data_IF_186072775325
#
_entry.id   IF_186072775325
#
_cell.length_a   1.000
_cell.length_b   1.000
_cell.length_c   1.000
_cell.angle_alpha   90.00
_cell.angle_beta   90.00
_cell.angle_gamma   90.00
#
_symmetry.space_group_name_H-M   'P 1'
#
loop_
_entity.id
_entity.type
_entity.pdbx_description
1 polymer ?
#
# COMPACT_ATOMS: atom_id res chain seq x y z
N UNK A 1 1.99 4.91 7.35
CA UNK A 1 2.85 6.53 7.67
C UNK A 1 3.39 5.40 8.78
N UNK A 2 4.80 5.27 8.35
CA UNK A 2 6.09 4.18 9.25
C UNK A 2 6.95 5.52 9.68
N UNK A 3 6.54 6.66 10.37
CA UNK A 3 7.43 7.28 10.74
C UNK A 3 8.39 7.10 11.88
N UNK A 4 8.09 5.92 12.75
CA UNK A 4 9.24 4.89 13.47
C UNK A 4 10.07 4.51 12.83
N UNK A 5 9.95 3.89 11.92
CA UNK A 5 10.98 2.72 11.37
C UNK A 5 12.40 3.23 10.46
N UNK A 6 13.15 3.20 11.26
CA UNK A 6 14.50 4.02 10.39
C UNK A 6 15.36 2.52 10.39
N UNK A 7 14.99 2.50 8.30
CA UNK A 7 16.09 1.34 7.52
C UNK A 7 16.90 1.41 7.45
N UNK A 8 18.46 1.05 7.58
CA UNK A 8 19.46 1.11 7.41
C UNK A 8 20.09 -0.21 6.56
N UNK A 9 20.65 0.03 5.14
CA UNK A 9 21.26 -0.79 4.55
C UNK A 9 22.84 -1.07 4.47
N UNK A 10 23.17 -2.22 5.01
CA UNK A 10 24.89 -1.91 4.73
C UNK A 10 25.50 -3.05 3.53
N UNK A 11 26.18 -2.62 3.34
CA UNK A 11 27.12 -3.37 2.57
C UNK A 11 28.32 -4.02 3.07
N UNK A 12 28.58 -4.88 3.18
CA UNK A 12 29.96 -5.47 3.42
C UNK A 12 30.69 -5.68 2.73
N UNK A 13 32.05 -5.14 2.71
CA UNK A 13 33.03 -5.50 2.00
C UNK A 13 34.60 -5.62 2.90
N UNK A 14 35.19 -6.79 2.52
CA UNK A 14 36.43 -7.38 3.45
C UNK A 14 37.50 -6.22 4.04
N UNK A 15 37.45 -5.81 5.07
CA UNK A 15 38.12 -4.76 5.88
C UNK A 15 37.69 -3.44 5.56
N UNK A 16 36.71 -3.19 5.22
CA UNK A 16 36.03 -1.90 5.15
C UNK A 16 34.66 -1.71 6.43
N UNK A 17 34.05 -0.35 7.11
CA UNK A 17 33.47 -0.07 7.87
C UNK A 17 32.18 -0.36 7.28
N UNK A 18 30.83 -1.00 7.82
CA UNK A 18 29.78 -1.04 6.86
C UNK A 18 29.24 0.52 6.23
N UNK A 19 28.89 0.65 5.48
CA UNK A 19 28.39 1.67 4.63
C UNK A 19 26.82 2.05 4.79
N UNK A 20 26.30 2.81 5.83
CA UNK A 20 24.79 2.30 6.05
C UNK A 20 24.51 3.90 4.74
N UNK A 21 22.62 3.29 4.08
CA UNK A 21 21.85 4.07 3.08
C UNK A 21 20.97 3.31 3.44
N UNK A 22 19.75 4.70 3.45
CA UNK A 22 18.73 4.97 3.81
C UNK A 22 17.83 4.85 2.11
N UNK A 23 16.67 4.17 2.84
CA UNK A 23 15.62 4.41 1.29
C UNK A 23 14.46 5.15 1.27
N UNK A 24 14.63 6.65 1.32
CA UNK A 24 14.28 7.52 1.09
C UNK A 24 12.81 7.28 0.34
N UNK A 25 12.77 6.57 -0.83
CA UNK A 25 11.53 6.37 -2.26
C UNK A 25 11.10 5.30 -1.87
N UNK A 26 10.95 4.33 -0.74
CA UNK A 26 10.11 3.21 -0.74
C UNK A 26 8.79 3.58 -1.44
N UNK A 27 8.00 4.61 -0.96
CA UNK A 27 6.65 4.94 -1.49
C UNK A 27 6.35 4.54 -3.28
N UNK A 28 7.28 4.90 -3.68
CA UNK A 28 7.49 4.64 -5.16
C UNK A 28 8.01 3.76 -5.63
N UNK A 29 8.54 2.52 -4.86
CA UNK A 29 9.40 0.93 -5.16
C UNK A 29 10.82 1.58 -6.23
N UNK A 30 11.44 2.53 -4.98
CA UNK A 30 12.87 3.31 -5.66
C UNK A 30 13.82 2.80 -4.23
N UNK A 31 14.54 2.45 -4.46
CA UNK A 31 15.69 1.73 -3.42
C UNK A 31 17.14 1.21 -3.90
N UNK A 32 17.93 2.29 -4.34
CA UNK A 32 18.88 1.39 -5.34
C UNK A 32 19.68 0.56 -4.71
N UNK A 33 20.62 0.17 -2.81
CA UNK A 33 20.69 -0.58 -2.67
C UNK A 33 19.73 -2.19 -2.31
N UNK A 34 18.96 -1.68 -2.51
CA UNK A 34 17.75 -3.29 -2.43
C UNK A 34 17.65 -3.71 -3.99
N UNK A 35 17.45 -2.82 -5.27
CA UNK A 35 17.14 -3.71 -6.64
C UNK A 35 18.42 -4.16 -7.11
N UNK A 36 19.24 -5.13 -6.23
CA UNK A 36 20.07 -6.40 -6.47
C UNK A 36 19.44 -7.53 -6.28
N UNK A 37 20.64 -8.58 -6.47
CA UNK A 37 20.32 -9.75 -5.84
C UNK A 37 20.22 -10.41 -4.22
N UNK A 38 21.48 -9.73 -3.90
CA UNK A 38 21.82 -9.78 -2.43
C UNK A 38 22.19 -8.40 -1.55
N UNK A 39 21.24 -8.41 -0.52
CA UNK A 39 21.58 -7.40 0.62
C UNK A 39 21.53 -7.13 1.96
N UNK A 40 21.85 -6.44 2.77
CA UNK A 40 21.34 -6.71 4.20
C UNK A 40 20.48 -5.48 4.33
N UNK A 41 19.59 -5.86 5.63
CA UNK A 41 18.83 -4.51 5.98
C UNK A 41 18.40 -4.86 7.36
N UNK A 42 18.93 -3.35 8.30
CA UNK A 42 19.57 -3.44 9.32
C UNK A 42 17.75 -2.52 9.87
N UNK A 43 17.14 -2.93 10.34
CA UNK A 43 15.82 -2.23 10.67
C UNK A 43 15.65 -1.79 12.18
N UNK A 44 15.67 -0.65 12.77
CA UNK A 44 15.20 0.11 13.98
C UNK A 44 13.60 0.29 14.41
N UNK A 45 13.46 -0.07 15.73
CA UNK A 45 11.91 0.50 16.48
C UNK A 45 12.65 1.36 17.07
N UNK A 46 12.19 2.85 16.80
CA UNK A 46 13.05 4.00 17.97
C UNK A 46 11.67 4.19 18.94
N UNK A 47 10.18 3.06 18.82
CA UNK A 47 9.76 3.15 19.77
C UNK A 47 9.84 2.19 21.59
N UNK A 48 9.14 2.66 22.32
CA UNK A 48 9.82 1.80 23.89
C UNK A 48 9.17 0.88 23.80
N UNK A 49 7.96 0.44 23.18
CA UNK A 49 7.63 -1.00 23.06
C UNK A 49 7.87 -1.87 22.11
N UNK A 50 7.90 -3.56 22.27
CA UNK A 50 7.97 -4.15 21.20
C UNK A 50 7.25 -4.03 19.96
N UNK A 51 7.18 -4.21 18.45
CA UNK A 51 6.27 -4.30 17.83
C UNK A 51 6.18 -5.46 16.93
N UNK A 52 5.59 -5.53 15.64
CA UNK A 52 5.42 -6.56 14.48
C UNK A 52 5.20 -5.66 13.74
N UNK A 53 6.38 -5.37 12.64
CA UNK A 53 6.09 -4.60 11.37
C UNK A 53 6.08 -5.57 10.16
N UNK A 54 5.54 -5.33 9.59
CA UNK A 54 5.52 -5.54 8.08
C UNK A 54 6.76 -4.53 7.02
N UNK A 55 7.81 -5.31 6.68
CA UNK A 55 8.67 -4.80 5.60
C UNK A 55 8.64 -4.88 4.19
N UNK A 56 8.61 -3.52 3.31
CA UNK A 56 8.75 -3.72 2.31
C UNK A 56 9.74 -3.78 1.32
N UNK A 57 10.43 -4.20 0.35
CA UNK A 57 11.20 -3.14 -0.15
C UNK A 57 11.29 -3.94 -1.77
N UNK A 58 11.94 -3.02 -2.31
CA UNK A 58 12.06 -2.33 -3.99
C UNK A 58 13.07 -3.98 -4.12
N UNK A 59 12.75 -4.67 -5.31
CA UNK A 59 13.71 -5.88 -5.23
C UNK A 59 13.94 -5.80 -7.49
N UNK A 60 14.79 -6.32 -7.45
CA UNK A 60 14.50 -7.02 -9.05
C UNK A 60 14.66 -8.52 -9.30
N UNK A 61 14.06 -8.73 -9.68
CA UNK A 61 13.87 -10.66 -9.47
C UNK A 61 12.55 -10.49 -8.51
N UNK A 62 12.52 -12.12 -8.60
CA UNK A 62 11.30 -12.59 -8.12
C UNK A 62 11.89 -14.08 -6.77
N UNK A 63 13.44 -14.27 -7.33
CA UNK A 63 13.80 -15.52 -6.49
C UNK A 63 14.69 -15.21 -5.51
N UNK A 64 14.26 -15.00 -4.16
CA UNK A 64 14.76 -14.76 -3.04
C UNK A 64 14.19 -15.47 -1.80
N UNK A 65 15.29 -15.43 -1.00
CA UNK A 65 15.17 -15.95 0.53
C UNK A 65 15.70 -14.97 1.78
N UNK A 66 14.89 -14.97 2.49
CA UNK A 66 14.97 -13.64 3.62
C UNK A 66 15.93 -14.25 4.59
N UNK A 67 16.84 -14.32 4.92
CA UNK A 67 17.16 -14.96 6.52
C UNK A 67 16.73 -13.38 7.80
N UNK A 68 16.87 -14.36 9.13
CA UNK A 68 17.14 -13.49 10.53
C UNK A 68 18.61 -13.36 10.51
N UNK A 69 19.01 -12.73 11.88
CA UNK A 69 20.50 -12.87 12.29
C UNK A 69 21.12 -14.05 12.59
N UNK A 70 20.05 -15.05 12.75
CA UNK A 70 20.53 -16.41 13.21
C UNK A 70 20.89 -16.95 11.88
N UNK A 71 20.33 -16.39 10.83
CA UNK A 71 21.14 -17.36 9.46
C UNK A 71 19.63 -18.32 9.35
N UNK A 72 18.45 -18.13 9.82
CA UNK A 72 17.37 -18.80 9.87
C UNK A 72 15.94 -18.12 8.57
N UNK A 73 15.65 -19.16 7.94
CA UNK A 73 14.56 -18.62 6.69
C UNK A 73 13.46 -18.54 7.35
N UNK A 74 13.30 -16.77 7.10
CA UNK A 74 11.97 -16.61 8.04
C UNK A 74 11.00 -16.52 6.35
N UNK A 75 9.29 -16.54 6.45
CA UNK A 75 8.31 -16.33 5.40
C UNK A 75 8.66 -15.03 5.12
N UNK A 76 8.40 -14.82 4.01
CA UNK A 76 8.83 -13.79 2.80
C UNK A 76 7.49 -13.85 1.76
N UNK A 77 7.14 -13.04 1.05
CA UNK A 77 6.38 -12.69 -0.52
C UNK A 77 6.93 -11.63 -1.22
N UNK A 78 7.04 -12.63 -2.42
CA UNK A 78 7.55 -10.88 -3.45
C UNK A 78 5.95 -10.45 -4.40
N UNK A 79 6.26 -9.58 -4.22
CA UNK A 79 4.53 -8.37 -4.47
C UNK A 79 4.65 -7.89 -5.94
N UNK A 80 4.44 -7.85 -7.13
CA UNK A 80 4.50 -6.86 -8.25
C UNK A 80 4.20 -5.46 -8.00
N UNK A 81 5.02 -4.97 -8.57
CA UNK A 81 5.42 -3.28 -8.36
C UNK A 81 4.29 -3.08 -9.12
N UNK A 82 3.17 -1.91 -8.78
CA UNK A 82 1.76 -1.27 -9.33
C UNK A 82 1.85 -0.69 -10.94
N UNK A 83 1.15 -0.72 -11.63
CA UNK A 83 1.27 0.02 -12.57
C UNK A 83 1.12 1.84 -12.56
N UNK A 84 0.60 1.95 -11.33
CA UNK A 84 0.40 3.37 -10.63
C UNK A 84 1.46 3.47 -10.31
N UNK A 85 2.43 2.55 -9.30
CA UNK A 85 3.76 3.15 -8.57
C UNK A 85 4.83 2.98 -9.64
N UNK A 86 4.79 2.17 -10.46
CA UNK A 86 5.81 2.49 -11.92
C UNK A 86 5.67 3.68 -12.61
N UNK A 87 4.64 4.20 -12.90
CA UNK A 87 4.00 5.87 -12.96
C UNK A 87 4.34 6.95 -12.41
N UNK A 88 4.38 6.55 -11.05
CA UNK A 88 4.77 7.80 -10.46
C UNK A 88 6.38 7.66 -10.40
N UNK A 89 7.09 6.47 -10.60
CA UNK A 89 8.01 6.33 -10.03
C UNK A 89 9.45 6.63 -11.51
N UNK A 90 8.39 6.42 -12.78
CA UNK A 90 9.10 7.13 -13.95
C UNK A 90 10.34 6.22 -13.93
N UNK A 91 11.37 6.61 -14.36
CA UNK A 91 12.97 6.09 -14.20
C UNK A 91 13.79 6.17 -13.37
N UNK A 92 13.49 6.60 -12.18
CA UNK A 92 13.84 6.45 -10.63
C UNK A 92 14.49 5.27 -10.35
N UNK A 93 14.22 4.39 -10.78
CA UNK A 93 14.56 2.97 -10.24
C UNK A 93 13.50 1.70 -11.38
N UNK A 94 14.54 0.72 -11.24
CA UNK A 94 14.14 -0.74 -12.28
C UNK A 94 13.40 -1.57 -11.50
N UNK A 95 13.05 -1.58 -9.80
CA UNK A 95 12.61 -2.66 -9.42
C UNK A 95 10.92 -3.39 -9.87
N UNK A 96 11.36 -4.30 -9.97
CA UNK A 96 9.88 -5.40 -10.96
C UNK A 96 8.99 -5.35 -9.77
N UNK A 97 9.03 -5.97 -8.61
CA UNK A 97 8.65 -6.51 -7.24
C UNK A 97 9.08 -5.92 -5.65
N UNK A 98 7.99 -5.77 -5.07
CA UNK A 98 8.66 -5.59 -3.64
C UNK A 98 8.45 -7.09 -2.67
N UNK A 99 9.49 -7.46 -2.21
CA UNK A 99 9.93 -8.20 -1.02
C UNK A 99 9.34 -7.87 0.17
N UNK A 100 7.97 -8.65 0.68
CA UNK A 100 7.52 -8.56 1.72
C UNK A 100 8.32 -9.03 2.78
N UNK A 101 8.35 -9.15 4.14
CA UNK A 101 8.17 -10.14 5.33
C UNK A 101 7.83 -9.79 6.78
N UNK A 102 7.83 -10.15 7.76
CA UNK A 102 7.36 -9.68 9.13
C UNK A 102 8.75 -9.65 9.68
N UNK A 103 8.99 -8.81 10.72
CA UNK A 103 9.76 -8.15 11.84
C UNK A 103 9.41 -7.79 12.83
N UNK A 104 9.99 -8.91 13.89
CA UNK A 104 9.55 -8.25 15.51
C UNK A 104 11.04 -7.74 16.18
N UNK A 105 10.70 -6.29 16.83
CA UNK A 105 11.29 -5.04 17.18
C UNK A 105 11.08 -5.66 18.25
N UNK A 106 12.73 -5.39 19.14
CA UNK A 106 12.29 -5.06 20.91
C UNK A 106 12.09 -3.38 20.76
N UNK A 107 11.62 -2.82 21.88
CA UNK A 107 11.70 -1.71 22.30
C UNK A 107 12.81 -0.48 22.17
N UNK A 108 12.63 0.52 21.72
CA UNK A 108 14.25 0.53 21.38
C UNK A 108 15.47 0.76 20.56
N UNK A 109 15.06 -1.29 20.15
CA UNK A 109 15.96 -1.79 19.60
C UNK A 109 16.07 -2.05 17.83
N UNK A 110 16.63 -3.02 17.40
CA UNK A 110 16.80 -3.16 16.29
C UNK A 110 16.93 -4.74 15.85
N UNK A 111 16.25 -5.08 14.75
CA UNK A 111 17.28 -6.53 13.69
C UNK A 111 17.61 -6.33 12.67
N UNK A 112 18.51 -7.31 12.40
CA UNK A 112 19.16 -7.30 10.69
C UNK A 112 18.56 -8.83 10.41
N UNK A 113 18.30 -8.11 8.94
CA UNK A 113 18.08 -9.58 7.81
C UNK A 113 18.62 -9.09 7.05
N UNK A 114 19.29 -10.56 6.26
CA UNK A 114 20.43 -11.02 5.15
C UNK A 114 19.16 -11.65 3.94
N UNK A 115 18.98 -10.96 2.76
CA UNK A 115 18.60 -11.13 1.39
C UNK A 115 20.04 -11.87 0.51
N UNK A 116 18.96 -12.75 0.17
CA UNK A 116 20.07 -13.45 -0.87
C UNK A 116 18.99 -14.23 -2.11
N UNK A 117 19.89 -14.84 -2.94
CA UNK A 117 18.97 -15.57 -4.03
C UNK A 117 18.60 -16.66 -3.35
N UNK A 118 17.82 -17.29 -3.84
CA UNK A 118 17.70 -18.71 -3.66
C UNK A 118 18.75 -19.86 -3.89
N UNK A 119 19.22 -20.41 -2.83
CA UNK A 119 19.84 -21.97 -3.47
C UNK A 119 18.88 -23.13 -3.67
N UNK A 120 19.31 -23.99 -4.71
CA UNK A 120 18.38 -25.08 -5.64
C UNK A 120 17.56 -25.79 -4.39
N UNK A 121 16.23 -25.42 -4.97
CA UNK A 121 14.89 -26.68 -4.12
C UNK A 121 14.95 -26.62 -2.72
N UNK A 122 15.11 -25.31 -2.17
CA UNK A 122 15.16 -25.07 -0.72
C UNK A 122 13.56 -24.87 -0.42
N UNK A 123 12.79 -25.43 0.76
CA UNK A 123 11.77 -24.73 1.48
C UNK A 123 11.17 -23.74 1.37
N UNK A 124 12.15 -22.85 1.93
CA UNK A 124 11.94 -21.59 2.51
C UNK A 124 12.27 -20.16 0.88
N UNK A 125 12.06 -20.52 -0.38
CA UNK A 125 11.84 -19.41 -1.34
C UNK A 125 10.30 -18.39 -0.92
N UNK A 126 10.63 -17.17 -0.96
CA UNK A 126 9.87 -16.57 -0.89
C UNK A 126 8.80 -16.68 -2.12
N UNK A 127 7.32 -16.61 -1.34
CA UNK A 127 6.36 -17.04 -2.13
C UNK A 127 5.86 -15.67 -3.02
N UNK A 128 6.30 -16.25 -4.78
CA UNK A 128 5.07 -15.52 -5.42
C UNK A 128 4.08 -15.30 -5.56
N UNK A 129 3.51 -13.68 -5.27
CA UNK A 129 2.19 -13.49 -5.11
C UNK A 129 1.48 -13.84 -6.48
N UNK A 130 0.21 -14.27 -6.78
CA UNK A 130 -0.86 -14.08 -7.52
C UNK A 130 -1.32 -13.29 -8.03
N UNK A 131 -1.60 -13.08 -9.27
CA UNK A 131 -2.32 -12.17 -9.68
C UNK A 131 -3.44 -12.58 -10.69
N UNK A 132 -4.54 -11.75 -10.38
CA UNK A 132 -5.94 -11.97 -10.76
C UNK A 132 -6.80 -10.78 -10.91
N UNK A 133 -7.49 -10.89 -12.12
CA UNK A 133 -8.74 -10.13 -12.20
C UNK A 133 -9.86 -10.86 -11.55
N UNK A 134 -10.77 -10.42 -10.89
CA UNK A 134 -11.99 -10.75 -9.97
C UNK A 134 -13.19 -10.94 -11.06
N UNK A 135 -13.50 -12.24 -10.86
CA UNK A 135 -15.08 -12.26 -11.76
C UNK A 135 -15.82 -11.04 -12.25
N UNK A 136 -16.23 -10.91 -12.97
CA UNK A 136 -17.14 -9.33 -13.09
C UNK A 136 -18.49 -9.90 -12.18
N UNK A 137 -19.45 -9.06 -11.74
CA UNK A 137 -20.84 -9.41 -11.22
C UNK A 137 -20.83 -9.71 -10.02
N UNK A 138 -19.82 -10.75 -9.83
CA UNK A 138 -20.04 -11.58 -8.67
C UNK A 138 -18.92 -10.70 -7.44
N UNK A 139 -19.71 -11.08 -6.15
CA UNK A 139 -18.34 -10.27 -5.06
C UNK A 139 -17.47 -11.00 -4.77
N UNK A 140 -16.42 -10.29 -4.24
CA UNK A 140 -14.70 -10.90 -4.19
C UNK A 140 -14.38 -10.11 -2.81
N UNK A 141 -13.63 -11.25 -2.03
CA UNK A 141 -13.43 -10.42 -0.85
C UNK A 141 -11.49 -11.19 -0.80
N UNK A 142 -10.82 -9.89 0.15
CA UNK A 142 -9.72 -10.78 0.29
C UNK A 142 -9.53 -10.64 2.46
N UNK A 143 -9.09 -11.37 2.98
CA UNK A 143 -8.96 -11.84 4.56
C UNK A 143 -7.96 -12.35 5.05
N UNK A 144 -7.49 -11.84 6.22
CA UNK A 144 -6.48 -12.42 7.15
C UNK A 144 -7.03 -12.67 8.15
N UNK A 145 -6.26 -12.93 9.65
CA UNK A 145 -6.74 -13.67 10.95
C UNK A 145 -7.99 -13.02 11.53
N UNK A 146 -7.85 -11.75 11.29
CA UNK A 146 -8.99 -11.17 11.69
C UNK A 146 -10.17 -10.00 10.91
N UNK A 147 -9.41 -9.73 9.46
CA UNK A 147 -10.63 -9.04 8.81
C UNK A 147 -10.68 -9.96 7.81
N UNK A 148 -12.19 -9.36 7.30
CA UNK A 148 -12.15 -9.84 5.55
C UNK A 148 -13.14 -8.72 4.98
N UNK A 149 -12.41 -8.36 3.43
CA UNK A 149 -12.99 -6.84 3.24
C UNK A 149 -13.82 -7.88 1.91
N UNK A 150 -15.27 -7.33 1.85
CA UNK A 150 -15.92 -7.78 0.59
C UNK A 150 -15.91 -6.72 -0.21
N UNK A 151 -15.64 -6.88 -1.53
CA UNK A 151 -15.78 -5.65 -2.30
C UNK A 151 -16.89 -6.23 -3.37
N UNK A 152 -17.97 -5.32 -4.32
CA UNK A 152 -19.28 -5.01 -4.94
C UNK A 152 -18.02 -5.91 -6.35
N UNK A 153 -18.42 -6.75 -6.91
CA UNK A 153 -18.29 -7.47 -8.24
C UNK A 153 -19.33 -6.53 -9.16
N UNK A 154 -20.00 -5.67 -8.81
CA UNK A 154 -20.46 -4.55 -9.90
C UNK A 154 -20.29 -3.62 -9.85
N UNK A 155 -19.46 -2.97 -8.72
CA UNK A 155 -18.89 -1.67 -8.88
C UNK A 155 -16.99 -1.72 -8.30
N UNK A 156 -16.41 -2.87 -8.17
CA UNK A 156 -15.32 -2.71 -7.76
C UNK A 156 -14.92 -1.89 -6.52
N UNK A 157 -15.92 -1.45 -5.55
CA UNK A 157 -15.60 -0.76 -4.68
C UNK A 157 -15.83 -1.70 -3.20
N UNK A 158 -15.47 -1.08 -2.36
CA UNK A 158 -15.92 -2.09 -0.68
C UNK A 158 -17.57 -2.05 -0.29
N UNK A 159 -17.84 -2.83 -0.15
CA UNK A 159 -19.02 -3.42 0.22
C UNK A 159 -19.33 -3.78 1.40
N UNK A 160 -18.94 -4.49 2.08
CA UNK A 160 -18.42 -4.82 3.42
C UNK A 160 -17.38 -5.40 4.35
N UNK A 161 -16.85 -5.14 5.25
CA UNK A 161 -15.78 -5.30 6.74
C UNK A 161 -16.35 -6.02 7.68
N UNK A 162 -16.32 -7.36 7.80
CA UNK A 162 -16.32 -8.41 8.63
C UNK A 162 -14.99 -8.42 9.63
N UNK A 163 -15.11 -8.25 10.87
CA UNK A 163 -14.83 -8.40 12.22
C UNK A 163 -14.41 -9.82 12.04
N UNK A 164 -13.48 -10.73 12.43
CA UNK A 164 -13.31 -12.22 12.97
C UNK A 164 -13.80 -12.41 14.27
N UNK A 165 -12.94 -11.86 15.19
CA UNK A 165 -12.54 -11.25 16.72
C UNK A 165 -13.89 -11.05 17.52
N UNK A 166 -14.58 -10.10 16.92
CA UNK A 166 -16.21 -9.68 17.41
C UNK A 166 -17.02 -10.16 16.54
N UNK A 167 -17.14 -11.09 15.53
CA UNK A 167 -18.14 -11.51 14.74
C UNK A 167 -18.98 -10.58 14.20
N UNK A 168 -18.62 -9.05 13.56
CA UNK A 168 -19.17 -8.17 13.13
C UNK A 168 -19.19 -8.10 12.13
N UNK A 169 -20.04 -7.63 11.19
CA UNK A 169 -20.40 -7.13 10.04
C UNK A 169 -20.72 -6.17 9.80
N UNK A 170 -19.87 -5.04 8.73
CA UNK A 170 -20.38 -3.54 8.97
C UNK A 170 -20.12 -3.10 7.03
N UNK A 171 -21.60 -2.82 6.88
CA UNK A 171 -21.85 -2.01 5.62
C UNK A 171 -21.03 -1.11 5.52
N UNK A 172 -19.94 -0.84 4.61
CA UNK A 172 -19.35 0.20 4.23
C UNK A 172 -18.85 0.56 2.60
N UNK A 173 -19.17 1.72 2.20
CA UNK A 173 -18.97 2.02 0.73
C UNK A 173 -17.87 2.82 0.86
N UNK A 174 -16.57 2.70 0.36
CA UNK A 174 -15.42 3.30 0.23
C UNK A 174 -15.74 3.98 -0.91
N UNK A 175 -15.30 5.16 -1.17
CA UNK A 175 -15.44 5.86 -2.64
C UNK A 175 -14.79 7.50 -2.79
N UNK A 176 -14.03 6.94 -3.75
CA UNK A 176 -13.05 8.38 -4.35
C UNK A 176 -14.03 9.21 -5.46
N UNK A 177 -14.27 10.43 -4.54
CA UNK A 177 -14.76 11.98 -5.09
C UNK A 177 -13.90 13.05 -5.03
N UNK A 178 -14.50 14.01 -5.83
CA UNK A 178 -14.06 15.21 -5.84
C UNK A 178 -14.86 16.06 -5.80
N UNK A 179 -14.52 17.32 -4.84
CA UNK A 179 -15.20 18.82 -4.72
C UNK A 179 -15.17 19.48 -6.34
N UNK A 180 -15.78 20.39 -6.86
CA UNK A 180 -15.71 21.60 -7.50
C UNK A 180 -14.78 22.18 -6.79
N UNK A 181 -13.90 23.05 -7.17
CA UNK A 181 -13.70 24.13 -6.36
C UNK A 181 -14.28 25.49 -7.18
N UNK A 182 -14.26 26.40 -5.94
CA UNK A 182 -15.35 27.72 -6.89
C UNK A 182 -14.35 28.13 -7.37
N UNK A 183 -14.67 28.96 -8.91
CA UNK A 183 -14.05 29.78 -9.36
C UNK A 183 -14.75 31.60 -8.89
N UNK A 184 -14.14 32.02 -7.92
CA UNK A 184 -14.22 33.47 -7.73
C UNK A 184 -13.99 34.83 -8.45
N UNK A 185 -13.88 35.47 -7.39
CA UNK A 185 -13.39 37.08 -7.87
C UNK A 185 -13.27 37.99 -6.29
N UNK A 186 -13.29 39.28 -7.00
CA UNK A 186 -13.27 39.97 -5.51
C UNK A 186 -14.61 40.25 -4.66
N UNK A 187 -15.82 39.66 -5.04
CA UNK A 187 -16.95 39.80 -4.48
C UNK A 187 -17.34 38.44 -4.40
N UNK A 188 -16.93 37.13 -4.86
CA UNK A 188 -17.01 35.68 -4.50
C UNK A 188 -15.98 34.78 -4.00
N UNK A 189 -16.08 34.77 -2.86
CA UNK A 189 -14.85 34.08 -2.33
C UNK A 189 -14.58 32.23 -2.84
N UNK A 190 -13.17 32.41 -3.45
CA UNK A 190 -12.37 31.53 -3.85
C UNK A 190 -12.15 30.15 -3.71
N UNK A 191 -12.27 29.16 -3.72
CA UNK A 191 -11.62 28.24 -3.25
C UNK A 191 -9.85 28.34 -3.32
N UNK A 192 -9.19 27.87 -2.41
CA UNK A 192 -7.58 28.29 -2.05
C UNK A 192 -7.01 27.46 -1.27
N UNK A 193 -5.65 27.80 -1.37
CA UNK A 193 -5.11 27.27 -0.31
C UNK A 193 -5.53 26.89 1.39
N UNK A 194 -5.75 28.29 1.39
CA UNK A 194 -6.88 28.27 3.06
C UNK A 194 -7.86 27.94 3.02
N UNK A 195 -8.64 28.43 2.16
CA UNK A 195 -10.39 28.57 1.79
C UNK A 195 -10.97 27.08 1.17
N UNK A 196 -11.53 26.38 1.68
CA UNK A 196 -12.33 24.97 1.20
C UNK A 196 -13.76 25.94 0.37
N UNK A 197 -14.09 26.62 -0.33
CA UNK A 197 -15.47 26.93 -0.99
C UNK A 197 -15.90 26.02 -1.96
N UNK A 198 -16.44 24.97 -2.02
CA UNK A 198 -17.08 24.13 -2.86
C UNK A 198 -18.46 25.03 -4.12
N UNK A 199 -18.36 24.63 -4.85
CA UNK A 199 -19.13 24.96 -6.07
C UNK A 199 -20.09 23.92 -6.28
N UNK A 200 -21.03 23.79 -5.57
CA UNK A 200 -22.33 23.09 -5.46
C UNK A 200 -22.25 22.29 -4.15
N UNK A 201 -23.51 21.32 -3.74
CA UNK A 201 -24.12 20.82 -2.66
C UNK A 201 -23.73 19.49 -2.74
N UNK A 202 -23.10 18.53 -3.76
CA UNK A 202 -22.73 17.33 -3.31
C UNK A 202 -20.96 17.09 -4.21
N UNK A 203 -20.28 15.95 -4.16
CA UNK A 203 -19.29 15.98 -4.69
C UNK A 203 -19.38 15.11 -6.24
N UNK A 204 -18.48 15.38 -7.09
CA UNK A 204 -18.66 14.32 -8.49
C UNK A 204 -17.71 13.55 -8.05
N UNK A 205 -18.45 12.15 -8.82
CA UNK A 205 -17.04 10.68 -9.00
C UNK A 205 -15.98 11.37 -9.75
N UNK A 206 -15.03 10.20 -9.56
CA UNK A 206 -13.39 10.15 -9.87
C UNK A 206 -13.64 9.34 -11.23
N UNK A 207 -14.83 8.27 -10.99
CA UNK A 207 -14.61 7.33 -11.99
C UNK A 207 -15.94 7.70 -13.09
N UNK A 208 -16.44 8.11 -14.12
CA UNK A 208 -17.29 8.47 -14.80
C UNK A 208 -18.28 7.82 -14.73
N UNK A 209 -18.23 5.97 -15.03
CA UNK A 209 -19.20 5.31 -15.00
C UNK A 209 -19.88 4.85 -13.82
N UNK A 210 -18.73 5.24 -12.41
CA UNK A 210 -18.82 4.60 -11.31
C UNK A 210 -18.36 3.06 -10.81
N UNK A 211 -17.91 2.67 -11.80
CA UNK A 211 -17.59 1.07 -11.87
C UNK A 211 -15.47 1.55 -11.95
N UNK A 212 -15.09 0.88 -10.56
CA UNK A 212 -13.68 0.55 -10.85
C UNK A 212 -12.65 -0.92 -11.48
N UNK A 213 -11.80 0.02 -11.82
CA UNK A 213 -11.44 -1.34 -11.91
C UNK A 213 -10.60 -2.12 -11.22
N UNK A 214 -10.63 -3.76 -10.86
CA UNK A 214 -9.84 -4.21 -9.82
C UNK A 214 -9.40 -5.36 -10.07
N UNK A 215 -7.79 -5.43 -9.80
CA UNK A 215 -6.55 -6.64 -9.87
C UNK A 215 -6.82 -7.23 -8.17
N UNK A 216 -6.61 -8.06 -7.83
CA UNK A 216 -6.28 -9.19 -6.60
C UNK A 216 -4.71 -9.21 -6.90
N UNK A 217 -3.96 -9.39 -5.74
CA UNK A 217 -2.62 -9.77 -5.60
C UNK A 217 -2.79 -10.38 -4.20
N UNK A 218 -2.83 -11.94 -4.31
CA UNK A 218 -2.76 -12.63 -3.27
C UNK A 218 -2.21 -13.34 -3.10
N UNK A 219 -1.31 -13.30 -1.77
CA UNK A 219 -0.14 -14.13 -1.04
C UNK A 219 -0.40 -14.00 0.45
N UNK A 220 0.43 -15.51 0.96
CA UNK A 220 0.39 -15.82 2.95
C UNK A 220 0.64 -14.60 3.65
N UNK A 221 1.41 -13.22 3.17
CA UNK A 221 1.89 -11.89 4.25
C UNK A 221 1.15 -10.76 3.52
N UNK A 222 0.46 -10.56 2.36
CA UNK A 222 -0.10 -9.54 1.89
C UNK A 222 -1.12 -9.91 1.34
N UNK A 223 -2.25 -9.91 1.08
CA UNK A 223 -3.37 -9.89 0.31
C UNK A 223 -4.01 -7.94 -0.31
N UNK A 224 -3.73 -8.01 -1.72
CA UNK A 224 -4.10 -6.85 -2.13
C UNK A 224 -5.60 -6.39 -3.09
N UNK A 225 -6.59 -5.76 -2.60
CA UNK A 225 -7.12 -5.07 -3.89
C UNK A 225 -6.56 -3.93 -4.50
N UNK A 226 -6.06 -3.57 -6.02
CA UNK A 226 -5.58 -2.65 -6.50
C UNK A 226 -6.83 -2.24 -7.60
N UNK A 227 -7.61 -1.38 -7.01
CA UNK A 227 -8.48 0.04 -8.17
C UNK A 227 -7.81 1.24 -8.69
N UNK A 228 -8.57 0.91 -10.23
CA UNK A 228 -7.97 1.81 -11.10
C UNK A 228 -9.23 3.04 -10.79
N UNK A 229 -9.45 3.96 -10.58
CA UNK A 229 -10.51 4.99 -10.65
C UNK A 229 -10.24 5.36 -11.69
N UNK A 230 -9.50 5.93 -12.18
CA UNK A 230 -9.42 6.99 -13.40
C UNK A 230 -7.55 6.66 -13.91
N UNK A 231 -7.27 7.76 -14.72
CA UNK A 231 -6.44 7.73 -15.25
C UNK A 231 -5.38 8.18 -14.43
N UNK A 232 -5.62 8.74 -13.39
CA UNK A 232 -5.13 9.94 -12.45
C UNK A 232 -5.35 9.54 -10.62
N UNK A 233 -6.23 8.47 -10.34
CA UNK A 233 -6.41 8.13 -9.27
C UNK A 233 -6.23 6.74 -9.32
N UNK A 234 -5.37 6.06 -8.50
CA UNK A 234 -5.52 5.15 -7.83
C UNK A 234 -5.13 4.55 -6.42
N UNK A 235 -5.85 3.41 -5.81
CA UNK A 235 -5.86 3.07 -4.85
C UNK A 235 -5.52 1.36 -4.43
N UNK A 236 -5.16 1.00 -3.41
CA UNK A 236 -4.65 -0.15 -3.21
C UNK A 236 -5.37 -0.67 -1.79
N UNK A 237 -6.04 -0.92 -1.52
CA UNK A 237 -6.43 -2.04 -0.08
C UNK A 237 -5.82 -3.24 0.04
N UNK A 238 -5.11 -3.22 1.57
CA UNK A 238 -3.77 -4.26 1.48
C UNK A 238 -4.28 -4.82 3.04
N UNK A 239 -4.26 -5.89 3.48
CA UNK A 239 -4.60 -6.91 4.46
C UNK A 239 -3.17 -7.71 4.86
N UNK A 240 -2.58 -7.39 5.70
CA UNK A 240 -1.23 -7.80 6.20
C UNK A 240 -1.90 -9.39 6.97
N UNK A 241 -1.62 -10.22 6.63
CA UNK A 241 -1.90 -11.35 7.60
C UNK A 241 -1.87 -11.38 9.22
N UNK A 242 -0.70 -10.43 9.71
CA UNK A 242 -0.74 -10.18 11.31
C UNK A 242 -1.25 -8.84 11.88
N UNK A 243 -1.96 -8.34 11.23
CA UNK A 243 -2.63 -7.20 11.44
C UNK A 243 -3.87 -6.54 11.30
N UNK A 244 -4.48 -6.46 12.65
CA UNK A 244 -6.02 -6.28 12.37
C UNK A 244 -6.56 -5.11 11.80
N UNK A 245 -6.12 -4.45 11.01
CA UNK A 245 -6.42 -3.23 10.39
C UNK A 245 -6.11 -3.35 8.61
N UNK A 246 -6.93 -2.71 7.96
CA UNK A 246 -6.85 -2.57 6.48
C UNK A 246 -6.42 -1.62 6.03
N UNK A 247 -5.42 -1.26 5.17
CA UNK A 247 -4.79 -0.19 4.43
C UNK A 247 -5.76 -0.05 3.37
N UNK A 248 -5.64 1.67 3.36
CA UNK A 248 -5.91 1.88 2.04
C UNK A 248 -4.72 3.14 1.41
N UNK A 249 -3.60 2.58 0.97
CA UNK A 249 -3.09 3.74 0.16
C UNK A 249 -3.46 3.82 -1.68
N UNK A 250 -3.27 5.36 -1.72
CA UNK A 250 -3.68 6.10 -2.71
C UNK A 250 -2.40 6.96 -3.13
N UNK A 251 -2.76 6.61 -4.81
CA UNK A 251 -1.84 7.50 -5.81
C UNK A 251 -2.55 8.50 -6.66
N UNK A 252 -3.01 9.61 -6.24
CA UNK A 252 -3.74 10.60 -6.77
C UNK A 252 -2.75 11.53 -7.35
N UNK A 253 -2.99 11.35 -8.80
CA UNK A 253 -2.32 12.82 -9.51
C UNK A 253 -1.61 12.46 -11.07
N UNK A 254 -1.25 13.37 -11.97
CA UNK A 254 -1.46 14.71 -11.76
C UNK A 254 -3.03 14.86 -12.03
N UNK A 255 -3.73 15.77 -10.89
CA UNK A 255 -5.37 16.13 -11.16
C UNK A 255 -5.42 17.18 -12.27
N UNK A 256 -6.43 16.67 -13.19
CA UNK A 256 -6.24 17.19 -14.56
C UNK A 256 -7.20 18.68 -14.59
N UNK A 257 -6.97 19.16 -14.84
CA UNK A 257 -6.96 20.88 -14.85
C UNK A 257 -7.28 21.78 -16.22
N UNK A 258 -7.07 20.30 -17.31
CA UNK A 258 -7.27 20.99 -18.65
C UNK A 258 -8.91 21.94 -19.37
N UNK A 259 -9.64 21.34 -18.18
CA UNK A 259 -10.81 21.76 -18.11
C UNK A 259 -11.27 23.37 -17.47
N UNK A 260 -9.63 23.95 -16.64
CA UNK A 260 -9.60 25.11 -15.76
C UNK A 260 -10.63 24.71 -14.55
N UNK A 261 -11.09 23.63 -13.86
CA UNK A 261 -12.16 23.32 -12.64
C UNK A 261 -11.29 22.97 -12.02
N UNK A 262 -10.58 23.35 -10.47
CA UNK A 262 -9.92 22.74 -9.48
C UNK A 262 -11.06 21.89 -8.89
N UNK A 263 -10.11 21.13 -8.72
CA UNK A 263 -10.53 19.32 -8.15
C UNK A 263 -9.90 18.95 -6.83
N UNK A 264 -10.98 19.05 -5.68
CA UNK A 264 -10.52 18.67 -4.34
C UNK A 264 -10.72 17.34 -3.68
N UNK A 265 -9.90 16.66 -4.07
CA UNK A 265 -10.29 15.39 -3.77
C UNK A 265 -10.41 14.58 -2.59
N UNK A 266 -11.23 13.85 -2.19
CA UNK A 266 -11.82 13.29 -1.08
C UNK A 266 -12.15 11.74 -0.75
N UNK A 267 -11.94 10.77 0.07
CA UNK A 267 -11.80 9.92 0.04
C UNK A 267 -13.52 9.72 1.16
N UNK A 268 -14.34 9.00 1.22
CA UNK A 268 -15.45 8.80 1.62
C UNK A 268 -16.39 7.70 1.80
N UNK A 269 -16.40 7.41 3.05
CA UNK A 269 -17.02 5.94 3.99
C UNK A 269 -17.59 6.32 4.39
N UNK A 270 -19.17 5.86 3.49
CA UNK A 270 -20.61 5.90 3.89
C UNK A 270 -20.37 3.90 4.88
N UNK A 271 -21.27 4.40 5.90
CA UNK A 271 -21.71 3.30 6.62
C UNK A 271 -23.46 3.17 6.89
N UNK A 272 -24.17 2.32 7.46
CA UNK A 272 -24.98 2.17 8.18
C UNK A 272 -25.14 2.51 9.78
N UNK A 273 -23.92 2.80 10.25
CA UNK A 273 -23.74 3.16 11.69
C UNK A 273 -24.36 4.68 12.00
N UNK A 274 -25.61 4.41 12.94
CA UNK A 274 -26.14 5.54 13.73
C UNK A 274 -25.33 6.65 14.46
N UNK A 275 -24.74 7.78 13.38
CA UNK A 275 -23.47 8.29 14.96
C UNK A 275 -24.11 9.22 14.92
N UNK A 276 -25.79 9.13 15.32
CA UNK A 276 -26.74 10.42 15.52
C UNK A 276 -26.52 11.93 15.38
N UNK A 277 -25.84 12.19 14.30
CA UNK A 277 -25.98 13.01 13.68
C UNK A 277 -24.78 13.53 12.30
N UNK A 278 -25.14 13.82 11.29
CA UNK A 278 -26.29 14.84 11.20
C UNK A 278 -27.43 13.68 10.53
#
# INVERSE_FOLDING_TARGET
MNDGLRLYLSHFKNGTSPVFKFCEYLNISVCPPTETNNFSVMVHNPIGRASTEVLSFPVFGTDFEVLDSSAHPIPSQVVPVSSATKSVRRYRGNATHNLVWSANLPGLGGAVFFIQPKHSRGKYASELSKVFVPPKLDDFSIENQALKLTFSGLTGRLKTMFNKHSNITVAVDQNLLWWRAKSGNFSVQPSGAYIFSPDGILPHTISPLSLVNTSIVNGSLVQEVRQQWSSWAYQTVKLYSNLPIAIFEYTIGPIPYEDKVGKEVVSRFTTDLKSNAT
#
